data_IF_232534283802
#
_entry.id   IF_232534283802
#
_cell.length_a   1.000
_cell.length_b   1.000
_cell.length_c   1.000
_cell.angle_alpha   90.00
_cell.angle_beta   90.00
_cell.angle_gamma   90.00
#
_symmetry.space_group_name_H-M   'P 1'
#
loop_
_entity.id
_entity.type
_entity.pdbx_description
1 polymer ?
#
# COMPACT_ATOMS: atom_id res chain seq x y z
N UNK A 1 -19.90 -38.42 45.05
CA UNK A 1 -19.92 -40.03 44.74
C UNK A 1 -20.72 -39.71 43.66
N UNK A 2 -19.89 -40.73 42.69
CA UNK A 2 -19.65 -40.82 40.94
C UNK A 2 -21.01 -41.19 40.41
N UNK A 3 -20.88 -40.08 39.34
CA UNK A 3 -20.82 -40.77 37.88
C UNK A 3 -21.78 -40.64 36.71
N UNK A 4 -21.23 -39.89 35.76
CA UNK A 4 -21.64 -39.79 34.28
C UNK A 4 -20.29 -39.35 33.35
N UNK A 5 -19.87 -40.09 33.62
CA UNK A 5 -18.83 -39.80 32.21
C UNK A 5 -18.39 -38.64 31.14
N UNK A 6 -17.30 -38.32 31.35
CA UNK A 6 -15.97 -38.22 29.60
C UNK A 6 -15.25 -38.95 30.32
N UNK A 7 -14.92 -39.58 29.16
CA UNK A 7 -13.14 -39.83 29.41
C UNK A 7 -13.67 -39.32 27.54
N UNK A 8 -12.77 -38.29 27.80
CA UNK A 8 -12.53 -37.09 26.78
C UNK A 8 -11.15 -37.53 26.48
N UNK A 9 -11.68 -38.77 25.11
CA UNK A 9 -10.24 -39.22 23.89
C UNK A 9 -8.93 -37.96 23.48
N UNK A 10 -9.81 -36.62 23.09
CA UNK A 10 -9.04 -35.60 22.94
C UNK A 10 -9.71 -34.76 23.40
N UNK A 11 -8.78 -33.47 23.32
CA UNK A 11 -9.94 -31.82 23.38
C UNK A 11 -9.54 -30.90 22.41
N UNK A 12 -10.60 -30.69 22.00
CA UNK A 12 -10.75 -30.46 20.31
C UNK A 12 -10.82 -28.71 20.23
N UNK A 13 -9.24 -27.93 20.14
CA UNK A 13 -9.34 -26.74 19.73
C UNK A 13 -10.03 -26.19 18.46
N UNK A 14 -9.84 -26.96 17.25
CA UNK A 14 -10.50 -26.43 16.14
C UNK A 14 -11.20 -27.62 15.46
N UNK A 15 -12.08 -27.64 14.90
CA UNK A 15 -12.58 -28.95 14.06
C UNK A 15 -13.16 -28.07 12.60
N UNK A 16 -13.28 -29.33 11.84
CA UNK A 16 -13.94 -29.22 10.26
C UNK A 16 -14.26 -30.37 10.35
N UNK A 17 -15.37 -30.39 9.44
CA UNK A 17 -16.15 -31.73 9.20
C UNK A 17 -16.02 -31.56 7.45
N UNK A 18 -15.91 -33.00 6.95
CA UNK A 18 -15.37 -33.40 5.49
C UNK A 18 -16.18 -34.70 5.13
N UNK A 19 -17.34 -34.85 4.51
CA UNK A 19 -17.87 -35.62 4.21
C UNK A 19 -18.18 -37.01 5.49
N UNK A 20 -17.34 -37.88 5.49
CA UNK A 20 -17.73 -39.02 6.41
C UNK A 20 -16.57 -38.86 7.17
N UNK A 21 -15.85 -37.88 7.57
CA UNK A 21 -14.89 -37.98 8.30
C UNK A 21 -14.57 -36.06 9.45
N UNK A 22 -14.49 -36.05 10.75
CA UNK A 22 -14.36 -35.08 11.66
C UNK A 22 -12.62 -34.72 11.65
N UNK A 23 -11.96 -33.22 11.64
CA UNK A 23 -10.96 -33.41 11.31
C UNK A 23 -10.80 -32.52 12.76
N UNK A 24 -9.24 -33.09 13.64
CA UNK A 24 -9.63 -32.08 14.72
C UNK A 24 -7.69 -31.67 15.19
N UNK A 25 -8.02 -30.46 15.67
CA UNK A 25 -6.78 -30.13 16.34
C UNK A 25 -6.51 -30.18 17.91
N UNK A 26 -6.33 -31.46 18.24
CA UNK A 26 -6.19 -31.82 19.56
C UNK A 26 -5.25 -31.06 20.16
N UNK A 27 -5.54 -30.41 21.48
CA UNK A 27 -4.95 -29.62 22.46
C UNK A 27 -4.33 -30.31 23.62
N UNK A 28 -4.38 -31.68 23.69
CA UNK A 28 -3.96 -32.96 24.60
C UNK A 28 -2.27 -33.53 23.83
N UNK A 29 -2.84 -33.74 22.62
CA UNK A 29 -1.86 -34.44 21.88
C UNK A 29 -0.79 -33.41 21.23
N UNK A 30 -1.16 -32.27 20.96
CA UNK A 30 -0.55 -30.99 19.77
C UNK A 30 -0.54 -31.97 18.20
N UNK A 31 -1.66 -32.91 17.81
CA UNK A 31 -1.61 -33.48 17.03
C UNK A 31 -2.74 -32.96 16.15
N UNK A 32 -3.05 -33.22 15.13
CA UNK A 32 -4.03 -33.61 14.32
C UNK A 32 -4.72 -35.15 14.27
N UNK A 33 -6.56 -35.29 14.22
CA UNK A 33 -6.98 -36.78 14.36
C UNK A 33 -7.83 -36.29 13.69
N UNK A 34 -8.25 -37.36 12.75
CA UNK A 34 -9.15 -37.91 12.26
C UNK A 34 -9.51 -38.94 12.66
N UNK A 35 -11.44 -38.29 12.61
CA UNK A 35 -12.58 -39.16 13.66
C UNK A 35 -13.65 -39.56 12.46
N UNK A 36 -13.74 -40.90 11.92
CA UNK A 36 -14.52 -41.43 11.08
C UNK A 36 -15.67 -41.25 11.73
N UNK A 37 -16.71 -41.02 10.51
CA UNK A 37 -17.95 -40.52 10.97
C UNK A 37 -19.12 -41.83 11.35
N UNK A 38 -18.49 -42.89 10.45
CA UNK A 38 -19.27 -44.42 10.39
C UNK A 38 -18.97 -45.26 11.54
N UNK A 39 -18.22 -45.13 12.09
CA UNK A 39 -17.71 -45.94 13.21
C UNK A 39 -16.95 -45.34 14.40
N UNK A 40 -17.14 -44.01 14.33
CA UNK A 40 -16.46 -43.43 15.43
C UNK A 40 -14.49 -43.50 15.91
N UNK A 41 -14.30 -44.38 14.87
CA UNK A 41 -12.88 -44.37 14.93
C UNK A 41 -11.80 -43.29 15.13
N UNK A 42 -10.80 -42.66 15.54
CA UNK A 42 -10.21 -42.11 15.83
C UNK A 42 -8.60 -42.46 15.50
N UNK A 43 -8.24 -41.91 13.78
CA UNK A 43 -6.89 -41.81 13.93
C UNK A 43 -6.11 -40.63 13.98
N UNK A 44 -4.68 -40.92 14.65
CA UNK A 44 -3.90 -39.33 14.88
C UNK A 44 -2.71 -39.51 13.50
N UNK A 45 -3.29 -38.55 13.14
CA UNK A 45 -1.99 -38.21 12.21
C UNK A 45 -0.41 -37.73 12.64
N UNK A 46 0.47 -37.75 11.84
CA UNK A 46 2.23 -37.34 11.74
C UNK A 46 2.32 -36.22 12.36
N UNK A 47 0.92 -35.42 12.18
CA UNK A 47 0.90 -33.45 11.53
C UNK A 47 0.66 -32.96 13.10
N UNK A 48 1.81 -31.83 13.30
CA UNK A 48 1.06 -31.12 14.48
C UNK A 48 0.92 -29.77 14.46
N UNK A 49 0.55 -29.22 15.40
CA UNK A 49 0.24 -27.38 15.25
C UNK A 49 0.94 -26.82 15.95
N UNK A 50 1.15 -25.47 15.64
CA UNK A 50 2.25 -24.52 16.44
C UNK A 50 1.51 -24.51 17.92
N UNK A 51 2.02 -24.12 18.90
CA UNK A 51 1.39 -23.72 20.13
C UNK A 51 0.55 -22.54 20.20
N UNK A 52 0.92 -21.63 19.20
CA UNK A 52 0.42 -20.34 18.88
C UNK A 52 -1.23 -20.18 18.87
N UNK A 53 -1.39 -21.50 18.33
CA UNK A 53 -2.96 -21.94 18.13
C UNK A 53 -4.05 -22.03 19.36
N UNK A 54 -3.40 -22.20 20.56
CA UNK A 54 -3.72 -22.72 21.45
C UNK A 54 -4.50 -20.74 22.26
N UNK A 55 -4.15 -20.30 22.07
CA UNK A 55 -4.71 -18.63 22.08
C UNK A 55 -5.54 -18.77 21.14
N UNK A 56 -6.89 -19.52 21.40
CA UNK A 56 -7.83 -19.38 20.29
C UNK A 56 -8.57 -18.10 20.42
N UNK A 57 -8.53 -17.42 19.24
CA UNK A 57 -9.65 -16.16 19.26
C UNK A 57 -8.78 -14.83 19.04
N UNK A 58 -7.46 -15.26 19.17
CA UNK A 58 -6.03 -13.83 19.08
C UNK A 58 -5.62 -14.32 17.58
N UNK A 59 -5.19 -15.85 17.04
CA UNK A 59 -4.99 -16.43 16.14
C UNK A 59 -6.00 -16.89 15.16
N UNK A 60 -5.61 -16.77 13.89
CA UNK A 60 -6.78 -17.52 12.81
C UNK A 60 -6.01 -18.90 13.04
N UNK A 61 -6.96 -19.96 12.97
CA UNK A 61 -7.03 -21.95 13.63
C UNK A 61 -5.70 -22.40 12.15
N UNK A 62 -5.22 -23.03 12.67
CA UNK A 62 -4.36 -24.05 11.77
C UNK A 62 -5.40 -24.93 10.34
N UNK A 63 -6.75 -24.76 10.72
CA UNK A 63 -7.50 -25.62 9.89
C UNK A 63 -7.80 -24.43 8.56
N UNK A 64 -7.91 -24.58 7.49
CA UNK A 64 -7.59 -23.16 6.51
C UNK A 64 -8.85 -23.13 5.63
N UNK A 65 -9.32 -24.56 5.49
CA UNK A 65 -10.84 -24.46 4.65
C UNK A 65 -11.33 -26.10 4.53
N UNK A 66 -12.43 -26.19 4.15
CA UNK A 66 -13.06 -27.59 3.77
C UNK A 66 -13.35 -27.55 2.63
N UNK A 67 -13.47 -28.22 1.57
CA UNK A 67 -14.44 -28.23 0.13
C UNK A 67 -13.89 -29.55 -0.49
N UNK A 68 -14.96 -30.14 -1.47
CA UNK A 68 -14.62 -31.48 -2.17
C UNK A 68 -14.32 -32.49 -1.45
N UNK A 69 -14.61 -32.64 -0.18
CA UNK A 69 -13.96 -33.77 1.10
C UNK A 69 -12.59 -33.89 1.31
N UNK A 70 -12.63 -32.23 0.86
CA UNK A 70 -10.74 -32.92 1.62
C UNK A 70 -10.58 -31.27 2.47
N UNK A 71 -9.42 -31.53 3.37
CA UNK A 71 -9.24 -30.49 4.28
C UNK A 71 -8.13 -29.80 4.00
N UNK A 72 -7.67 -28.32 4.23
CA UNK A 72 -6.29 -27.66 3.93
C UNK A 72 -6.13 -27.33 5.43
N UNK A 73 -4.91 -27.41 5.66
CA UNK A 73 -4.23 -26.96 7.20
C UNK A 73 -2.92 -26.50 6.91
N UNK A 74 -2.37 -26.20 8.11
CA UNK A 74 -1.04 -25.89 7.98
C UNK A 74 -0.77 -27.02 9.58
N UNK A 75 0.80 -27.31 9.21
CA UNK A 75 1.42 -27.93 10.03
C UNK A 75 2.92 -27.14 10.12
N UNK A 76 2.95 -26.93 11.29
CA UNK A 76 5.20 -26.34 11.13
C UNK A 76 4.81 -25.56 10.17
N UNK A 77 5.69 -25.53 9.12
CA UNK A 77 6.08 -24.78 7.68
C UNK A 77 5.10 -25.12 6.29
N UNK A 78 4.20 -26.53 6.79
CA UNK A 78 3.71 -26.98 5.69
C UNK A 78 2.21 -26.44 5.50
N UNK A 79 1.86 -26.77 4.26
CA UNK A 79 0.80 -26.46 3.82
C UNK A 79 0.43 -27.90 3.28
N UNK A 80 -0.69 -28.57 3.69
CA UNK A 80 -1.17 -29.91 3.72
C UNK A 80 -2.68 -30.13 3.37
N UNK A 81 -2.92 -31.06 2.84
CA UNK A 81 -4.47 -31.84 1.86
C UNK A 81 -4.76 -32.83 2.83
N UNK A 82 -5.85 -33.42 3.67
CA UNK A 82 -6.15 -34.65 3.55
C UNK A 82 -7.57 -34.75 3.29
N UNK A 83 -7.98 -35.86 2.72
CA UNK A 83 -8.96 -36.48 2.54
C UNK A 83 -9.85 -37.81 3.59
N UNK A 84 -9.12 -37.46 5.22
CA UNK A 84 -9.50 -38.29 6.18
C UNK A 84 -8.72 -39.53 5.77
N UNK A 85 -8.30 -39.99 4.85
CA UNK A 85 -7.60 -41.13 5.04
C UNK A 85 -5.74 -41.03 4.73
N UNK A 86 -5.58 -39.90 4.10
CA UNK A 86 -4.42 -39.79 3.69
C UNK A 86 -4.35 -38.31 3.52
N UNK A 87 -2.73 -37.70 4.30
CA UNK A 87 -2.10 -36.33 3.81
C UNK A 87 -1.27 -36.39 3.09
N UNK A 88 -1.20 -34.62 2.32
CA UNK A 88 -0.54 -34.56 1.35
C UNK A 88 0.21 -33.42 1.51
N UNK A 89 1.65 -33.38 1.93
CA UNK A 89 2.05 -32.05 1.82
C UNK A 89 2.35 -31.02 -0.08
N UNK A 90 1.08 -30.41 0.20
CA UNK A 90 0.97 -29.70 -1.00
C UNK A 90 2.09 -28.15 -1.32
N UNK A 91 2.54 -27.76 -0.56
CA UNK A 91 3.44 -26.43 -0.33
C UNK A 91 4.34 -26.25 0.79
N UNK A 92 5.47 -25.68 0.97
CA UNK A 92 5.83 -25.65 2.11
C UNK A 92 7.08 -24.31 2.29
N UNK A 93 6.29 -23.36 3.15
CA UNK A 93 6.87 -21.89 3.38
C UNK A 93 7.93 -21.50 4.29
N UNK A 94 9.05 -21.54 3.52
CA UNK A 94 10.53 -21.07 4.19
C UNK A 94 10.83 -21.80 5.30
N UNK A 95 12.02 -22.03 5.58
CA UNK A 95 12.81 -22.65 7.19
C UNK A 95 12.06 -22.21 8.08
N UNK A 96 10.87 -22.11 8.12
CA UNK A 96 10.37 -22.24 9.72
C UNK A 96 9.90 -23.74 10.25
N UNK A 97 9.70 -23.72 11.70
CA UNK A 97 9.95 -24.52 12.63
C UNK A 97 8.42 -24.60 13.34
N UNK A 98 8.11 -25.25 14.55
CA UNK A 98 7.12 -25.26 14.77
C UNK A 98 6.82 -23.78 15.79
N UNK A 99 7.71 -23.23 16.61
CA UNK A 99 8.14 -22.28 17.10
C UNK A 99 7.84 -21.26 16.25
N UNK A 100 8.31 -20.80 15.39
CA UNK A 100 8.51 -20.03 13.89
C UNK A 100 7.13 -20.13 13.13
N UNK A 101 5.88 -21.31 13.28
CA UNK A 101 4.81 -21.48 12.05
C UNK A 101 4.92 -19.90 11.53
N UNK A 102 4.52 -19.79 10.51
CA UNK A 102 4.12 -19.11 9.68
C UNK A 102 2.72 -18.21 10.13
N UNK A 103 2.83 -17.05 10.39
CA UNK A 103 1.52 -16.19 11.31
C UNK A 103 0.43 -15.94 9.83
N UNK A 104 -0.65 -16.39 10.29
CA UNK A 104 -1.84 -16.40 9.31
C UNK A 104 -2.61 -14.95 9.72
N UNK A 105 -2.75 -14.13 9.00
CA UNK A 105 -3.51 -13.13 8.90
C UNK A 105 -4.78 -12.91 8.46
N UNK A 106 -4.81 -13.35 7.23
CA UNK A 106 -6.15 -13.70 6.90
C UNK A 106 -6.28 -15.08 5.75
N UNK A 107 -7.79 -15.13 6.03
CA UNK A 107 -8.01 -16.41 5.11
C UNK A 107 -9.22 -16.13 4.37
N UNK A 108 -9.25 -16.17 3.16
CA UNK A 108 -10.51 -15.80 2.03
C UNK A 108 -11.17 -17.04 1.05
N UNK A 109 -12.51 -17.28 1.45
CA UNK A 109 -12.45 -18.40 0.74
C UNK A 109 -13.71 -18.12 -0.71
N UNK A 110 -13.81 -18.93 -1.78
CA UNK A 110 -14.31 -19.04 -3.13
C UNK A 110 -15.00 -20.25 -2.79
N UNK A 111 -15.44 -20.68 -4.04
CA UNK A 111 -16.23 -22.03 -4.10
C UNK A 111 -15.57 -23.27 -4.04
N UNK A 112 -14.35 -23.29 -4.79
CA UNK A 112 -13.21 -24.32 -5.02
C UNK A 112 -11.83 -23.82 -4.65
N UNK A 113 -11.63 -22.74 -4.08
CA UNK A 113 -10.26 -22.26 -4.12
C UNK A 113 -9.86 -21.27 -2.38
N UNK A 114 -8.91 -21.00 -1.83
CA UNK A 114 -8.81 -20.88 -0.35
C UNK A 114 -6.96 -19.92 -0.71
N UNK A 115 -7.98 -18.54 -0.49
CA UNK A 115 -6.79 -17.72 -0.58
C UNK A 115 -6.08 -17.37 1.06
N UNK A 116 -4.63 -17.46 1.69
CA UNK A 116 -4.40 -17.38 3.00
C UNK A 116 -3.01 -16.44 2.91
N UNK A 117 -3.04 -15.71 3.79
CA UNK A 117 -1.83 -14.11 3.67
C UNK A 117 -0.98 -14.52 5.08
N UNK A 118 0.33 -14.60 4.67
CA UNK A 118 1.12 -14.63 5.94
C UNK A 118 2.29 -13.11 5.71
N UNK A 119 1.40 -12.11 6.30
CA UNK A 119 2.52 -10.39 5.83
C UNK A 119 3.60 -10.65 5.93
N UNK A 120 4.22 -11.09 7.90
CA UNK A 120 5.37 -11.21 8.16
C UNK A 120 6.53 -12.05 6.77
N UNK A 121 5.51 -12.78 6.32
CA UNK A 121 6.78 -13.30 5.18
C UNK A 121 6.75 -12.32 3.92
N UNK A 122 6.30 -11.44 3.67
CA UNK A 122 5.57 -11.45 2.15
C UNK A 122 5.19 -12.23 1.18
N UNK A 123 4.09 -13.14 1.89
CA UNK A 123 3.79 -14.55 1.30
C UNK A 123 1.99 -14.82 0.97
N UNK A 124 1.45 -14.11 0.13
CA UNK A 124 0.23 -15.30 -0.09
C UNK A 124 0.38 -16.43 -0.79
N UNK A 125 -0.75 -17.87 0.00
CA UNK A 125 -0.87 -18.45 -1.20
C UNK A 125 -2.55 -18.55 -1.27
N UNK A 126 -2.56 -19.20 -2.54
CA UNK A 126 -3.86 -19.52 -3.09
C UNK A 126 -3.41 -20.61 -3.68
N UNK A 127 -4.78 -22.09 -2.94
CA UNK A 127 -5.39 -23.27 -2.99
C UNK A 127 -6.19 -23.64 -3.96
N UNK A 128 -6.34 -24.60 -5.12
CA UNK A 128 -6.97 -24.74 -5.84
C UNK A 128 -7.52 -26.09 -5.50
N UNK A 129 -8.98 -26.45 -4.64
CA UNK A 129 -9.32 -27.88 -4.52
C UNK A 129 -9.68 -28.72 -5.77
N UNK A 130 -9.74 -28.00 -6.97
CA UNK A 130 -10.15 -29.06 -7.95
C UNK A 130 -8.67 -29.69 -9.02
N UNK A 131 -7.56 -28.78 -8.51
CA UNK A 131 -6.31 -29.06 -9.13
C UNK A 131 -5.29 -29.83 -8.28
N UNK A 132 -5.26 -29.49 -6.78
CA UNK A 132 -4.66 -29.44 -5.87
C UNK A 132 -3.20 -28.42 -6.12
N UNK A 133 -3.18 -27.61 -6.85
CA UNK A 133 -2.37 -26.77 -7.47
C UNK A 133 -2.32 -25.45 -6.43
N UNK A 134 -1.22 -24.92 -6.09
CA UNK A 134 -0.82 -23.74 -5.20
C UNK A 134 0.14 -22.54 -6.00
N UNK A 135 -0.55 -21.51 -5.67
CA UNK A 135 -0.03 -20.94 -6.42
C UNK A 135 0.54 -19.77 -5.43
N UNK A 136 1.83 -19.26 -5.66
CA UNK A 136 2.87 -18.45 -4.73
C UNK A 136 2.90 -16.60 -5.54
N UNK A 137 1.93 -15.84 -4.24
CA UNK A 137 2.49 -14.53 -4.54
C UNK A 137 2.75 -13.40 -3.28
N UNK A 138 3.48 -12.64 -3.48
CA UNK A 138 4.17 -11.78 -2.96
C UNK A 138 3.48 -11.18 -1.82
N UNK A 139 3.19 -11.03 -0.60
CA UNK A 139 2.25 -10.38 0.02
C UNK A 139 1.81 -8.62 -0.01
N UNK A 140 0.85 -8.37 0.52
CA UNK A 140 0.38 -7.29 1.41
C UNK A 140 -0.82 -7.38 2.32
N UNK A 141 -0.69 -7.20 3.34
CA UNK A 141 -1.61 -6.84 4.33
C UNK A 141 -2.65 -6.85 3.74
N UNK A 142 -4.21 -8.04 3.65
CA UNK A 142 -5.30 -7.66 3.15
C UNK A 142 -6.44 -7.57 3.77
N UNK A 143 -6.59 -6.30 3.85
CA UNK A 143 -7.63 -5.72 4.11
C UNK A 143 -9.21 -6.10 3.47
N UNK A 144 -9.03 -6.42 2.75
CA UNK A 144 -10.99 -6.86 1.93
C UNK A 144 -9.57 -7.47 0.76
N UNK A 145 -10.59 -8.53 -0.01
CA UNK A 145 -10.91 -9.44 -0.96
C UNK A 145 -12.05 -9.63 -1.73
N UNK A 146 -11.61 -9.33 -2.89
CA UNK A 146 -13.17 -10.35 -3.79
C UNK A 146 -12.36 -11.24 -4.28
N UNK A 147 -13.10 -12.39 -3.80
CA UNK A 147 -12.14 -13.56 -4.21
C UNK A 147 -13.27 -14.71 -4.89
N UNK A 148 -13.07 -15.21 -5.85
CA UNK A 148 -14.16 -15.71 -6.66
C UNK A 148 -12.58 -16.89 -7.12
N UNK A 149 -13.24 -18.38 -7.78
CA UNK A 149 -12.52 -19.33 -8.67
C UNK A 149 -11.65 -18.72 -9.77
N UNK A 150 -12.01 -17.21 -10.53
CA UNK A 150 -11.60 -17.11 -11.31
C UNK A 150 -10.74 -15.31 -11.57
N UNK A 151 -11.01 -14.77 -10.06
CA UNK A 151 -10.73 -13.66 -10.12
C UNK A 151 -10.52 -13.20 -8.41
N UNK A 152 -9.39 -12.75 -8.18
CA UNK A 152 -8.76 -12.11 -7.28
C UNK A 152 -7.94 -10.52 -7.19
N UNK A 153 -9.29 -9.90 -6.39
CA UNK A 153 -9.24 -8.22 -5.86
C UNK A 153 -9.02 -8.22 -4.77
N UNK A 154 -7.89 -7.89 -4.24
CA UNK A 154 -7.69 -7.13 -2.68
C UNK A 154 -7.11 -5.93 -2.86
N UNK A 155 -7.34 -4.91 -1.55
CA UNK A 155 -6.65 -3.79 -1.56
C UNK A 155 -5.44 -3.91 -0.30
N UNK A 156 -4.62 -2.79 0.05
CA UNK A 156 -3.80 -2.64 0.87
C UNK A 156 -3.84 -1.29 1.78
N UNK A 157 -4.72 -0.95 3.18
CA UNK A 157 -4.87 0.30 3.71
C UNK A 157 -3.39 0.69 3.86
N UNK A 158 -3.14 2.16 3.53
CA UNK A 158 -2.58 2.95 3.97
C UNK A 158 -3.28 4.54 4.54
N UNK A 159 -2.10 4.97 5.26
CA UNK A 159 -2.47 6.48 6.40
C UNK A 159 -2.16 7.23 5.62
N UNK A 160 -2.53 8.49 5.79
CA UNK A 160 -1.97 9.80 5.46
C UNK A 160 -1.53 10.44 7.28
N UNK A 161 -0.39 10.78 7.47
CA UNK A 161 0.00 11.70 8.92
C UNK A 161 -1.05 12.43 8.85
N UNK A 162 -1.75 12.14 10.42
CA UNK A 162 -2.80 12.95 10.68
C UNK A 162 -4.17 13.24 9.77
N UNK A 163 -4.53 12.88 9.39
CA UNK A 163 -5.27 12.56 8.42
C UNK A 163 -6.00 11.24 7.98
N UNK A 164 -6.60 10.90 7.22
CA UNK A 164 -7.78 9.69 6.76
C UNK A 164 -6.65 8.60 6.30
N UNK A 165 -7.69 7.59 5.55
CA UNK A 165 -6.73 6.71 4.64
C UNK A 165 -6.92 6.64 3.24
N UNK A 166 -6.16 5.68 2.40
CA UNK A 166 -6.74 5.28 1.57
C UNK A 166 -5.87 3.87 1.03
N UNK A 167 -6.54 3.50 0.45
CA UNK A 167 -6.53 1.98 -0.43
C UNK A 167 -5.85 1.53 -1.95
N UNK A 168 -4.36 1.37 -1.72
CA UNK A 168 -3.77 0.71 -3.18
C UNK A 168 -4.87 -0.25 -3.53
N UNK A 169 -4.98 -0.64 -4.93
CA UNK A 169 -5.90 -1.64 -5.61
C UNK A 169 -5.48 -2.65 -6.41
N UNK A 170 -5.31 -3.82 -6.06
CA UNK A 170 -4.98 -5.00 -6.48
C UNK A 170 -5.61 -5.76 -7.29
N UNK A 171 -5.40 -6.43 -8.30
CA UNK A 171 -5.76 -7.73 -9.01
C UNK A 171 -4.69 -8.72 -8.92
N UNK A 172 -5.08 -9.95 -9.22
CA UNK A 172 -4.20 -11.04 -8.90
C UNK A 172 -4.62 -11.98 -10.25
N UNK A 173 -3.91 -12.05 -11.24
CA UNK A 173 -4.42 -13.24 -12.79
C UNK A 173 -2.80 -13.47 -12.94
N UNK A 174 -3.10 -14.91 -13.40
CA UNK A 174 -1.48 -15.56 -14.40
C UNK A 174 -0.63 -15.44 -13.27
N UNK A 175 -0.47 -15.68 -11.86
CA UNK A 175 0.80 -15.88 -10.99
C UNK A 175 1.22 -14.17 -10.81
N UNK A 176 0.69 -13.28 -11.17
CA UNK A 176 1.05 -11.72 -11.15
C UNK A 176 -0.16 -10.81 -10.05
N UNK A 177 0.65 -9.66 -9.98
CA UNK A 177 0.26 -9.09 -9.04
C UNK A 177 0.04 -7.81 -9.74
N UNK A 178 -1.34 -7.04 -10.18
CA UNK A 178 -0.90 -5.87 -10.65
C UNK A 178 -1.84 -4.68 -9.79
N UNK A 179 -1.23 -3.63 -9.85
CA UNK A 179 -1.81 -2.18 -9.11
C UNK A 179 -2.60 -1.73 -10.37
N UNK A 180 -4.26 -1.74 -9.40
CA UNK A 180 -4.88 -0.67 -11.12
C UNK A 180 -5.00 0.53 -10.46
N UNK A 181 -5.21 1.20 -9.48
CA UNK A 181 -5.12 2.36 -8.64
C UNK A 181 -5.40 2.53 -7.57
N UNK A 182 -5.64 3.29 -7.05
CA UNK A 182 -5.75 4.19 -5.33
C UNK A 182 -7.02 4.93 -5.27
N UNK A 183 -8.20 4.50 -3.95
CA UNK A 183 -9.00 5.02 -3.42
C UNK A 183 -8.67 5.53 -2.17
N UNK A 184 -9.35 6.72 -1.99
CA UNK A 184 -9.17 7.42 -0.97
C UNK A 184 -10.70 7.04 -0.08
N UNK A 185 -10.60 6.85 1.29
CA UNK A 185 -11.12 6.43 1.99
C UNK A 185 -11.22 6.34 4.01
N UNK A 186 -12.37 6.63 4.42
CA UNK A 186 -11.95 6.52 5.95
C UNK A 186 -12.15 5.41 6.22
N UNK A 187 -11.97 4.38 6.65
CA UNK A 187 -11.92 3.66 7.65
C UNK A 187 -13.32 1.66 7.30
N UNK A 188 -13.96 2.33 6.66
CA UNK A 188 -14.57 1.18 6.37
C UNK A 188 -15.29 0.95 4.60
N UNK A 189 -15.10 -0.11 4.10
CA UNK A 189 -15.27 0.36 2.93
C UNK A 189 -16.35 -1.16 2.53
N UNK A 190 -17.44 -0.64 2.10
CA UNK A 190 -18.12 -2.02 1.89
C UNK A 190 -18.00 -2.62 0.66
N UNK A 191 -18.17 -3.76 0.01
CA UNK A 191 -17.86 -4.60 -1.16
C UNK A 191 -18.98 -5.60 -1.89
N UNK A 192 -19.30 -5.54 -2.94
CA UNK A 192 -19.79 -6.73 -3.79
C UNK A 192 -19.30 -6.85 -5.07
N UNK A 193 -19.70 -8.25 -5.13
CA UNK A 193 -19.18 -8.61 -6.22
C UNK A 193 -20.60 -9.62 -6.85
N UNK A 194 -20.74 -9.27 -8.27
CA UNK A 194 -21.81 -9.19 -9.16
C UNK A 194 -21.31 -9.64 -10.44
N UNK A 195 -21.13 -10.75 -11.10
CA UNK A 195 -20.02 -12.06 -11.66
C UNK A 195 -18.73 -11.38 -11.35
N UNK A 196 -18.27 -10.41 -12.62
CA UNK A 196 -16.61 -10.22 -12.48
C UNK A 196 -16.36 -8.27 -12.07
N UNK A 197 -17.43 -8.08 -11.51
CA UNK A 197 -17.37 -6.39 -11.15
C UNK A 197 -17.40 -6.71 -10.20
N UNK A 198 -16.87 -6.48 -9.08
CA UNK A 198 -16.59 -5.71 -8.14
C UNK A 198 -17.03 -4.05 -7.67
N UNK A 199 -17.99 -4.24 -6.89
CA UNK A 199 -18.49 -2.71 -6.54
C UNK A 199 -18.32 -2.47 -4.89
N UNK A 200 -17.47 -1.18 -4.96
CA UNK A 200 -16.69 -0.93 -3.80
C UNK A 200 -17.88 0.75 -3.30
N UNK A 201 -18.04 0.21 -2.11
CA UNK A 201 -18.87 1.65 -1.79
C UNK A 201 -18.07 2.26 -0.80
N UNK A 202 -17.69 3.62 -0.94
CA UNK A 202 -17.07 4.41 0.26
C UNK A 202 -17.96 4.89 0.96
N UNK A 203 -18.41 5.20 2.34
CA UNK A 203 -18.71 5.94 3.34
C UNK A 203 -17.79 7.11 3.38
N UNK A 204 -18.38 8.22 3.77
CA UNK A 204 -17.80 9.56 3.25
C UNK A 204 -17.94 10.27 4.89
N UNK A 205 -17.36 11.08 5.45
CA UNK A 205 -18.05 12.15 6.48
C UNK A 205 -19.28 13.08 6.08
N UNK A 206 -19.70 12.93 4.58
CA UNK A 206 -21.22 13.12 3.93
C UNK A 206 -21.97 12.75 3.92
N UNK A 207 -23.41 12.59 4.22
CA UNK A 207 -24.27 10.87 3.38
C UNK A 207 -24.05 10.90 1.94
N UNK A 208 -22.99 10.99 1.48
CA UNK A 208 -23.21 10.68 0.07
C UNK A 208 -22.21 9.55 0.11
N UNK A 209 -22.89 7.90 -0.58
CA UNK A 209 -21.69 7.54 -0.92
C UNK A 209 -21.42 7.29 -2.43
N UNK A 210 -19.99 7.03 -2.79
CA UNK A 210 -19.51 6.88 -3.64
C UNK A 210 -19.37 5.49 -4.06
N UNK A 211 -19.88 4.98 -4.94
CA UNK A 211 -19.57 3.72 -5.84
C UNK A 211 -18.63 3.70 -6.84
N UNK A 212 -17.53 2.82 -6.65
CA UNK A 212 -16.42 2.76 -7.77
C UNK A 212 -16.46 0.80 -7.73
N UNK A 213 -16.71 0.85 -9.21
CA UNK A 213 -16.23 -0.35 -10.12
C UNK A 213 -14.81 -1.01 -10.50
N UNK A 214 -14.43 -2.13 -10.10
CA UNK A 214 -13.53 -2.61 -10.62
C UNK A 214 -13.87 -3.95 -11.48
N UNK A 215 -13.70 -3.95 -12.77
CA UNK A 215 -13.71 -4.93 -13.87
C UNK A 215 -12.20 -5.92 -13.20
N UNK A 216 -13.06 -7.23 -12.83
CA UNK A 216 -11.92 -8.21 -12.72
C UNK A 216 -11.59 -8.82 -14.12
N UNK A 217 -12.40 -8.81 -15.05
CA UNK A 217 -12.06 -9.43 -16.36
C UNK A 217 -10.78 -8.49 -16.88
N UNK A 218 -11.37 -7.44 -17.19
CA UNK A 218 -10.34 -6.31 -18.28
C UNK A 218 -9.07 -5.74 -16.88
N UNK A 219 -8.95 -5.97 -16.03
CA UNK A 219 -8.36 -5.10 -15.06
C UNK A 219 -8.21 -3.71 -15.03
N UNK A 220 -9.81 -3.10 -14.91
CA UNK A 220 -10.05 -1.60 -15.07
C UNK A 220 -10.75 -0.92 -13.62
N UNK A 221 -10.11 -0.31 -13.40
CA UNK A 221 -11.24 0.60 -12.48
C UNK A 221 -11.78 1.47 -12.49
N UNK A 222 -12.69 1.58 -12.39
CA UNK A 222 -14.00 2.63 -13.34
C UNK A 222 -14.98 3.35 -12.47
N UNK A 223 -15.55 4.69 -12.70
CA UNK A 223 -16.12 5.60 -12.14
C UNK A 223 -17.25 6.24 -12.82
N UNK A 224 -17.75 6.73 -11.60
CA UNK A 224 -18.71 7.90 -12.39
C UNK A 224 -18.45 9.01 -12.68
N UNK A 225 -17.51 9.87 -12.35
CA UNK A 225 -16.87 10.56 -12.72
C UNK A 225 -15.10 10.80 -13.43
N UNK A 226 -15.15 11.31 -14.68
CA UNK A 226 -13.72 11.27 -15.21
C UNK A 226 -12.84 11.75 -14.26
N UNK A 227 -11.70 11.13 -14.52
CA UNK A 227 -10.53 11.52 -14.08
C UNK A 227 -9.85 12.90 -14.38
N UNK A 228 -9.65 13.69 -13.72
CA UNK A 228 -8.34 14.72 -14.65
C UNK A 228 -7.27 13.99 -15.14
N UNK A 229 -6.62 14.89 -15.77
CA UNK A 229 -5.27 14.28 -16.19
C UNK A 229 -4.25 14.35 -15.15
N UNK A 230 -3.80 15.31 -14.23
CA UNK A 230 -3.25 15.13 -13.11
C UNK A 230 -3.11 13.79 -12.63
N UNK A 231 -4.48 13.08 -11.86
CA UNK A 231 -4.84 11.78 -10.89
C UNK A 231 -5.09 10.86 -12.01
N UNK A 232 -3.74 10.90 -13.11
CA UNK A 232 -3.66 10.13 -14.14
C UNK A 232 -2.05 9.67 -14.19
N UNK A 233 -1.28 10.88 -13.68
CA UNK A 233 0.31 10.60 -14.01
C UNK A 233 1.11 9.67 -13.53
N UNK A 234 0.92 9.02 -12.14
CA UNK A 234 1.47 7.74 -12.03
C UNK A 234 0.58 6.45 -11.89
N UNK A 235 -0.46 6.76 -11.50
CA UNK A 235 -1.57 5.51 -11.67
C UNK A 235 -2.88 6.35 -11.23
N UNK A 236 -4.05 5.76 -11.54
CA UNK A 236 -5.73 6.10 -11.75
C UNK A 236 -5.99 6.23 -9.99
N UNK A 237 -5.99 7.73 -9.69
CA UNK A 237 -5.96 8.14 -8.26
C UNK A 237 -7.67 8.39 -7.62
N UNK A 238 -8.24 8.28 -6.77
CA UNK A 238 -9.33 8.90 -7.09
C UNK A 238 -9.56 9.46 -5.08
N UNK A 239 -8.93 10.37 -5.16
CA UNK A 239 -9.00 11.28 -4.17
C UNK A 239 -8.02 11.52 -3.61
N UNK A 240 -7.64 11.83 -1.79
CA UNK A 240 -6.49 12.15 -1.39
C UNK A 240 -5.85 10.67 -1.26
N UNK A 241 -4.09 10.79 -1.71
CA UNK A 241 -3.46 9.64 -1.09
C UNK A 241 -1.90 10.24 -1.65
N UNK A 242 -1.13 8.97 -0.93
CA UNK A 242 0.61 9.08 -1.27
C UNK A 242 1.03 8.55 -2.25
N UNK A 243 1.48 8.78 -2.89
CA UNK A 243 2.49 7.71 -3.99
C UNK A 243 3.81 7.48 -3.58
N UNK A 244 4.21 6.50 -3.08
CA UNK A 244 5.76 6.37 -2.53
C UNK A 244 6.70 6.45 -3.38
N UNK A 245 8.03 6.28 -3.29
CA UNK A 245 9.03 5.51 -3.91
C UNK A 245 9.40 6.24 -4.99
N UNK A 246 9.16 6.87 -5.50
CA UNK A 246 9.45 7.53 -6.98
C UNK A 246 10.88 7.92 -7.39
N UNK A 247 10.70 7.36 -8.49
CA UNK A 247 12.29 7.36 -9.27
C UNK A 247 12.03 8.71 -10.69
N UNK A 248 10.94 9.38 -10.25
CA UNK A 248 10.57 10.66 -11.53
C UNK A 248 9.45 11.42 -11.37
N UNK A 249 9.83 12.86 -11.16
CA UNK A 249 8.62 13.47 -11.12
C UNK A 249 7.80 13.11 -12.45
N UNK A 250 6.49 13.33 -12.70
CA UNK A 250 5.97 13.39 -13.63
C UNK A 250 4.94 14.81 -13.63
N UNK A 251 4.49 15.63 -14.89
CA UNK A 251 3.37 16.70 -14.63
C UNK A 251 3.26 16.95 -16.29
N UNK A 252 2.20 18.17 -16.28
CA UNK A 252 1.64 18.45 -17.34
C UNK A 252 2.06 19.84 -17.51
N UNK A 253 2.71 19.57 -19.02
CA UNK A 253 3.38 21.42 -19.28
C UNK A 253 2.18 22.48 -19.71
N UNK A 254 1.55 23.24 -19.00
CA UNK A 254 0.50 24.06 -19.53
C UNK A 254 1.22 25.21 -20.08
N UNK A 255 2.30 25.76 -19.76
CA UNK A 255 2.68 26.74 -20.74
C UNK A 255 2.86 25.61 -22.08
N UNK A 256 3.19 24.72 -22.53
CA UNK A 256 3.44 24.16 -23.86
C UNK A 256 2.04 24.36 -24.38
N UNK A 257 2.24 24.51 -26.13
CA UNK A 257 0.64 24.56 -26.61
C UNK A 257 -0.51 22.95 -26.80
N UNK A 258 0.48 21.94 -26.76
CA UNK A 258 -0.14 20.90 -26.90
C UNK A 258 -0.62 20.52 -25.24
N UNK A 259 0.02 21.12 -24.27
CA UNK A 259 0.31 20.44 -22.91
C UNK A 259 0.29 19.14 -22.78
N UNK A 260 1.78 18.61 -23.00
CA UNK A 260 2.09 17.72 -23.02
C UNK A 260 2.25 16.95 -21.62
N UNK A 261 2.16 15.57 -21.47
CA UNK A 261 3.01 15.27 -19.54
C UNK A 261 4.04 15.06 -19.72
N UNK A 262 5.29 15.54 -18.80
CA UNK A 262 6.76 15.47 -19.09
C UNK A 262 7.01 14.77 -17.82
N UNK A 263 8.09 13.84 -17.97
CA UNK A 263 8.81 12.93 -16.94
C UNK A 263 10.37 13.29 -17.01
N UNK A 264 10.19 14.09 -15.34
CA UNK A 264 11.72 14.37 -14.72
C UNK A 264 12.37 13.19 -14.11
N UNK A 265 13.03 12.15 -14.69
CA UNK A 265 14.50 11.24 -13.75
C UNK A 265 14.84 11.59 -12.67
N UNK A 266 14.56 11.70 -11.43
CA UNK A 266 15.20 11.35 -10.44
C UNK A 266 16.80 10.94 -10.29
N UNK A 267 17.94 11.92 -9.74
CA UNK A 267 18.92 11.12 -9.54
C UNK A 267 18.80 9.82 -8.33
N UNK A 268 19.39 8.79 -8.64
CA UNK A 268 19.77 7.51 -7.37
C UNK A 268 19.94 7.97 -6.03
N UNK A 269 20.19 9.49 -5.91
CA UNK A 269 20.38 9.58 -4.19
C UNK A 269 19.06 10.09 -4.29
N UNK A 270 18.00 10.44 -4.72
CA UNK A 270 16.95 10.93 -4.36
C UNK A 270 15.50 9.86 -4.55
N UNK A 271 14.51 10.14 -3.69
CA UNK A 271 13.85 9.64 -3.66
C UNK A 271 12.04 10.28 -3.58
N UNK A 272 11.11 10.23 -4.05
CA UNK A 272 10.00 10.91 -4.34
C UNK A 272 9.01 10.42 -3.91
N UNK A 273 8.41 11.19 -3.53
CA UNK A 273 6.38 10.88 -2.89
C UNK A 273 5.66 12.00 -3.38
N UNK A 274 4.72 11.63 -4.21
CA UNK A 274 3.97 12.31 -4.95
C UNK A 274 2.23 12.36 -3.99
N UNK A 275 2.27 13.11 -3.37
CA UNK A 275 1.12 13.60 -2.67
C UNK A 275 -0.30 14.46 -3.28
N UNK A 276 -1.40 13.75 -3.47
CA UNK A 276 -2.62 13.98 -4.23
C UNK A 276 -3.35 14.66 -2.93
N UNK A 277 -3.41 15.71 -3.38
CA UNK A 277 -4.56 16.23 -1.89
C UNK A 277 -5.42 17.30 -2.07
N UNK A 278 -6.84 17.17 -2.54
CA UNK A 278 -7.85 18.31 -2.76
C UNK A 278 -7.75 18.16 -4.51
N UNK A 279 -7.22 17.85 -5.36
CA UNK A 279 -6.99 18.24 -6.13
C UNK A 279 -6.18 18.91 -6.79
N UNK A 280 -4.78 19.08 -5.75
CA UNK A 280 -3.50 19.47 -6.13
C UNK A 280 -2.76 18.65 -5.91
N UNK A 281 -1.52 18.65 -6.42
CA UNK A 281 -0.28 17.57 -6.60
C UNK A 281 0.70 18.25 -5.60
N UNK A 282 1.63 17.51 -4.95
CA UNK A 282 2.53 18.14 -4.38
C UNK A 282 3.79 17.15 -4.73
N UNK A 283 5.02 17.39 -4.91
CA UNK A 283 5.86 16.11 -5.02
C UNK A 283 7.14 16.53 -3.79
N UNK A 284 7.03 15.70 -2.74
CA UNK A 284 8.36 15.84 -2.17
C UNK A 284 9.52 15.26 -2.35
N UNK A 285 10.15 15.63 -2.32
CA UNK A 285 11.86 14.55 -2.85
C UNK A 285 13.33 14.64 -1.57
N UNK A 286 13.05 13.55 -1.09
CA UNK A 286 13.93 12.89 0.18
C UNK A 286 15.43 12.79 -0.61
N UNK A 287 16.63 12.64 0.02
CA UNK A 287 17.85 12.20 -0.10
C UNK A 287 17.71 10.39 0.92
N UNK A 288 18.56 9.75 -0.23
CA UNK A 288 18.22 8.76 0.43
C UNK A 288 20.06 8.13 1.04
N UNK A 289 20.17 6.78 1.57
CA UNK A 289 20.97 6.56 2.97
C UNK A 289 21.79 5.42 1.61
N UNK A 290 22.65 5.11 2.22
CA UNK A 290 23.71 4.11 1.53
C UNK A 290 23.05 2.79 0.82
N UNK A 291 21.86 1.96 1.95
CA UNK A 291 21.20 1.43 1.38
C UNK A 291 19.75 1.65 0.47
N UNK A 292 20.31 2.73 0.12
CA UNK A 292 18.55 3.02 -0.71
C UNK A 292 17.89 3.38 -0.49
N UNK A 293 17.60 3.58 1.34
CA UNK A 293 16.43 3.92 1.63
C UNK A 293 16.23 5.17 1.91
N UNK A 294 14.70 5.97 2.20
CA UNK A 294 14.71 7.62 2.31
C UNK A 294 15.00 7.96 4.11
N UNK A 295 16.30 8.99 3.71
CA UNK A 295 16.34 9.45 5.30
C UNK A 295 15.18 10.06 5.33
N UNK A 296 14.70 9.57 6.77
CA UNK A 296 13.12 10.30 7.49
C UNK A 296 13.85 12.00 7.92
N UNK A 297 12.89 12.64 7.54
CA UNK A 297 12.97 14.39 7.82
C UNK A 297 11.96 15.13 7.08
N UNK A 298 12.43 16.55 6.68
CA UNK A 298 11.65 17.73 5.87
C UNK A 298 12.79 17.10 4.29
N UNK A 299 11.59 17.17 3.64
CA UNK A 299 11.73 17.00 2.14
C UNK A 299 13.24 18.33 1.72
N UNK A 300 13.84 17.13 1.06
CA UNK A 300 15.23 18.81 0.44
C UNK A 300 14.49 19.66 -0.83
N UNK A 301 13.87 18.57 -1.66
CA UNK A 301 13.26 19.66 -2.45
C UNK A 301 11.58 19.75 -3.08
N UNK A 302 11.21 20.03 -2.94
CA UNK A 302 9.34 20.03 -3.36
C UNK A 302 9.44 20.80 -4.50
N UNK A 303 8.50 20.07 -5.68
CA UNK A 303 7.90 20.67 -7.44
C UNK A 303 6.50 20.16 -7.02
N UNK A 304 5.99 21.66 -7.22
CA UNK A 304 4.26 21.53 -6.83
C UNK A 304 4.02 22.68 -8.15
N UNK A 305 2.51 22.40 -8.54
CA UNK A 305 1.79 23.65 -9.32
C UNK A 305 1.53 24.10 -7.95
N UNK A 306 1.05 25.52 -8.12
CA UNK A 306 -0.01 26.16 -7.30
C UNK A 306 -1.33 26.61 -8.10
N UNK A 307 -2.44 26.19 -7.49
CA UNK A 307 -3.68 26.44 -7.89
C UNK A 307 -4.05 28.04 -7.33
N UNK A 308 -4.06 28.92 -8.00
CA UNK A 308 -4.53 30.26 -7.86
C UNK A 308 -4.19 30.83 -6.77
N UNK A 309 -3.51 31.96 -6.97
CA UNK A 309 -2.31 32.68 -6.40
C UNK A 309 -3.12 33.41 -5.07
N UNK A 310 -4.26 33.37 -4.66
CA UNK A 310 -5.27 34.39 -3.88
C UNK A 310 -4.00 33.66 -2.32
N UNK A 311 -3.68 32.76 -2.56
CA UNK A 311 -2.83 32.10 -1.04
C UNK A 311 -2.11 33.37 -0.34
N UNK A 312 -1.45 33.81 -1.65
CA UNK A 312 -0.45 34.54 -1.22
C UNK A 312 -0.86 36.14 -0.86
N UNK A 313 -0.30 36.59 0.06
CA UNK A 313 -0.69 38.00 0.48
C UNK A 313 -0.80 39.04 -0.44
N UNK A 314 -2.23 40.07 0.12
CA UNK A 314 -2.64 40.88 -1.06
C UNK A 314 -1.00 41.95 -0.81
N UNK A 315 -0.73 41.98 -2.08
CA UNK A 315 0.75 42.63 -2.09
C UNK A 315 1.96 41.57 -2.64
N UNK A 316 2.12 41.33 -3.42
CA UNK A 316 3.53 40.83 -4.10
C UNK A 316 4.29 40.15 -4.00
N UNK A 317 3.80 39.35 -2.97
CA UNK A 317 5.07 38.22 -2.46
C UNK A 317 4.69 36.87 -3.35
N UNK A 318 5.18 36.42 -4.63
CA UNK A 318 5.46 35.73 -5.31
C UNK A 318 6.48 34.34 -4.07
N UNK A 319 7.25 34.66 -3.18
CA UNK A 319 7.54 34.01 -2.46
C UNK A 319 6.77 33.38 -1.23
N UNK A 320 7.64 32.34 -0.31
CA UNK A 320 6.98 30.94 0.04
C UNK A 320 6.70 32.22 1.61
N UNK A 321 5.56 32.36 2.06
CA UNK A 321 5.54 33.05 3.81
C UNK A 321 6.57 32.72 4.67
N UNK A 322 7.02 33.71 5.29
CA UNK A 322 7.96 34.22 6.34
C UNK A 322 9.13 34.27 5.60
N UNK A 323 9.78 34.12 4.03
CA UNK A 323 10.99 33.80 3.36
C UNK A 323 11.47 35.26 3.17
N UNK A 324 12.37 35.56 3.02
CA UNK A 324 13.76 36.88 2.93
C UNK A 324 13.72 36.73 1.44
N UNK A 325 13.57 37.82 0.31
CA UNK A 325 14.53 37.67 -0.63
C UNK A 325 15.89 37.96 -0.38
N UNK A 326 16.79 36.99 -1.10
CA UNK A 326 18.67 37.79 -0.98
C UNK A 326 19.31 38.21 -2.61
N UNK A 327 18.76 37.30 -3.13
CA UNK A 327 19.34 37.38 -4.50
C UNK A 327 18.52 36.92 -6.02
N UNK A 328 18.48 37.39 -6.69
CA UNK A 328 17.83 36.55 -8.34
C UNK A 328 18.75 35.40 -8.64
N UNK A 329 19.29 34.85 -8.86
CA UNK A 329 20.00 33.99 -9.51
C UNK A 329 19.71 33.39 -10.82
N UNK A 330 18.26 33.56 -11.26
CA UNK A 330 18.41 33.58 -13.24
C UNK A 330 16.88 34.05 -13.40
N UNK A 331 16.82 34.56 -14.61
CA UNK A 331 15.60 35.19 -15.32
C UNK A 331 15.55 34.62 -16.31
N UNK A 332 14.64 33.81 -16.95
CA UNK A 332 14.71 33.85 -18.45
C UNK A 332 13.91 32.23 -18.86
N UNK A 333 13.99 31.87 -20.38
CA UNK A 333 13.63 30.52 -20.89
C UNK A 333 13.78 29.57 -20.24
N UNK A 334 12.78 28.45 -19.12
CA UNK A 334 13.35 27.50 -19.01
C UNK A 334 12.20 26.57 -19.95
N UNK A 335 12.48 25.04 -19.44
CA UNK A 335 11.59 24.22 -20.01
C UNK A 335 10.33 24.17 -19.70
N UNK A 336 10.29 24.85 -18.74
CA UNK A 336 8.26 24.95 -18.52
C UNK A 336 7.91 26.43 -18.51
N UNK A 337 8.31 27.36 -19.55
CA UNK A 337 8.14 28.73 -20.08
C UNK A 337 9.09 29.89 -19.35
N UNK A 338 8.70 30.88 -19.41
CA UNK A 338 9.38 31.91 -18.88
C UNK A 338 9.29 31.58 -17.41
N UNK A 339 10.42 32.00 -16.43
CA UNK A 339 10.68 31.45 -15.19
C UNK A 339 11.98 32.72 -14.35
N UNK A 340 11.88 32.42 -13.06
CA UNK A 340 13.05 33.46 -12.23
C UNK A 340 13.30 32.17 -10.91
N UNK A 341 14.95 31.87 -10.75
CA UNK A 341 14.98 31.70 -9.76
C UNK A 341 15.64 32.33 -8.12
N UNK A 342 15.10 32.25 -7.42
CA UNK A 342 15.73 33.23 -6.35
C UNK A 342 16.61 32.21 -5.32
N UNK A 343 17.40 33.06 -4.50
CA UNK A 343 17.85 32.87 -3.38
C UNK A 343 16.81 33.39 -2.26
N UNK A 344 16.64 33.02 -1.16
CA UNK A 344 15.58 33.32 -0.38
C UNK A 344 15.91 32.56 0.82
N UNK A 345 16.45 33.38 2.15
CA UNK A 345 16.45 32.73 3.33
C UNK A 345 14.84 32.57 4.35
N UNK A 346 14.88 31.65 5.17
CA UNK A 346 13.64 31.87 6.31
C UNK A 346 13.91 31.15 7.80
N UNK A 347 13.49 32.21 8.91
CA UNK A 347 14.22 32.42 9.80
C UNK A 347 12.78 30.86 10.49
N UNK A 348 13.44 29.87 11.36
CA UNK A 348 12.16 29.12 11.94
C UNK A 348 12.94 29.21 13.40
N UNK A 349 11.66 28.34 14.45
CA UNK A 349 11.75 28.51 15.93
C UNK A 349 12.03 26.89 15.61
N UNK A 350 13.23 26.48 16.05
CA UNK A 350 13.60 24.74 16.15
C UNK A 350 13.50 24.59 17.61
N UNK A 351 13.25 23.48 18.26
CA UNK A 351 13.12 22.81 19.35
C UNK A 351 13.91 21.64 19.31
N UNK A 352 14.94 21.44 20.35
CA UNK A 352 16.16 20.69 20.44
C UNK A 352 15.55 19.74 21.89
N UNK A 353 14.70 19.44 22.40
CA UNK A 353 14.91 18.59 23.69
C UNK A 353 14.77 19.21 24.70
N UNK A 354 15.65 20.75 24.72
CA UNK A 354 16.13 21.25 25.72
C UNK A 354 15.72 22.69 25.87
N UNK A 355 15.56 23.79 24.72
CA UNK A 355 15.04 25.01 24.23
C UNK A 355 15.26 25.15 22.56
N UNK A 356 14.27 26.36 22.53
CA UNK A 356 14.30 26.85 21.28
C UNK A 356 15.29 28.11 20.52
N UNK A 357 15.62 27.27 19.72
CA UNK A 357 16.51 28.13 19.49
C UNK A 357 16.13 28.64 17.59
N UNK A 358 16.21 29.57 17.54
CA UNK A 358 16.24 30.31 16.27
C UNK A 358 16.98 29.95 15.46
N UNK A 359 17.27 29.26 13.73
CA UNK A 359 18.21 28.71 12.68
C UNK A 359 17.63 29.51 11.22
N UNK A 360 18.35 30.08 10.95
CA UNK A 360 17.94 30.49 9.45
C UNK A 360 18.10 29.29 8.35
N UNK A 361 17.58 29.04 7.68
CA UNK A 361 17.68 28.47 6.21
C UNK A 361 17.77 28.62 5.15
N UNK A 362 19.08 28.86 4.03
CA UNK A 362 18.90 29.12 3.01
C UNK A 362 18.00 28.10 1.83
N UNK A 363 17.20 28.78 1.16
CA UNK A 363 16.09 28.66 0.34
C UNK A 363 16.53 28.70 -1.16
N UNK A 364 16.69 28.27 -2.15
CA UNK A 364 16.29 28.01 -3.49
C UNK A 364 14.98 27.92 -4.39
N UNK A 365 14.55 28.38 -4.52
CA UNK A 365 13.23 28.92 -5.17
C UNK A 365 13.10 29.18 -6.66
N UNK A 366 12.53 28.53 -7.34
CA UNK A 366 11.81 28.91 -8.83
C UNK A 366 10.95 29.00 -9.03
N UNK A 367 10.18 29.92 -9.74
CA UNK A 367 8.81 30.58 -9.89
C UNK A 367 8.85 30.34 -11.43
N UNK A 368 7.84 30.03 -11.63
CA UNK A 368 7.46 29.77 -12.86
C UNK A 368 5.71 29.70 -13.48
N UNK A 369 5.18 31.21 -13.78
CA UNK A 369 3.73 31.36 -14.18
C UNK A 369 3.31 30.40 -15.20
N UNK A 370 2.08 29.94 -15.40
CA UNK A 370 1.25 29.59 -16.12
C UNK A 370 0.81 30.77 -17.03
N UNK A 371 0.70 30.51 -18.66
CA UNK A 371 0.74 31.52 -18.95
C UNK A 371 -0.93 31.66 -19.21
N UNK A 372 -1.41 32.69 -18.97
CA UNK A 372 -2.68 32.86 -18.89
C UNK A 372 -3.63 32.28 -17.59
N UNK A 373 -3.57 31.68 -16.90
CA UNK A 373 -3.57 31.49 -15.70
C UNK A 373 -3.38 32.03 -14.34
N UNK A 374 -3.77 31.65 -13.61
CA UNK A 374 -3.76 32.66 -12.03
C UNK A 374 -2.60 31.82 -10.99
N UNK A 375 -1.94 30.54 -12.03
CA UNK A 375 -1.04 29.43 -11.21
C UNK A 375 0.79 29.32 -12.00
N UNK A 376 1.13 28.44 -11.03
CA UNK A 376 2.43 28.63 -11.32
C UNK A 376 3.36 27.79 -10.77
N UNK A 377 4.27 26.79 -11.54
CA UNK A 377 5.02 25.52 -10.89
C UNK A 377 6.21 26.62 -10.05
N UNK A 378 6.56 25.59 -9.11
CA UNK A 378 7.52 25.89 -7.92
C UNK A 378 8.46 24.67 -7.87
N UNK A 379 9.59 24.88 -7.82
CA UNK A 379 10.69 23.95 -7.35
C UNK A 379 11.57 24.94 -6.19
N UNK A 380 11.01 24.09 -4.76
CA UNK A 380 11.41 24.62 -3.62
C UNK A 380 12.55 23.79 -3.28
N UNK A 381 13.71 24.03 -2.87
CA UNK A 381 14.56 23.22 -1.96
C UNK A 381 15.17 24.40 -0.82
N UNK A 382 14.59 23.29 0.33
CA UNK A 382 15.59 23.64 1.46
C UNK A 382 16.74 23.34 2.12
N UNK A 383 17.60 23.97 2.82
CA UNK A 383 18.55 23.72 2.68
C UNK A 383 19.41 24.00 4.63
N UNK A 384 20.38 22.30 4.36
CA UNK A 384 20.15 22.64 6.23
C UNK A 384 20.77 23.51 6.12
N UNK A 385 21.41 24.32 7.99
CA UNK A 385 22.24 25.65 8.24
C UNK A 385 23.68 25.15 7.62
N UNK A 386 24.46 25.69 6.87
CA UNK A 386 25.73 26.15 7.03
C UNK A 386 26.24 24.81 5.15
N UNK A 387 25.14 24.21 4.88
CA UNK A 387 25.41 23.86 3.54
C UNK A 387 25.25 24.94 2.36
N UNK A 388 26.28 25.13 1.35
CA UNK A 388 25.41 26.09 -0.13
C UNK A 388 25.13 25.76 -1.01
N UNK A 389 24.06 26.13 -1.03
CA UNK A 389 23.27 26.21 -1.89
C UNK A 389 23.31 25.83 -3.77
N UNK A 390 25.07 26.09 -3.80
CA UNK A 390 25.73 25.47 -5.73
C UNK A 390 25.54 24.59 -5.50
N UNK A 391 25.67 23.38 -4.10
CA UNK A 391 25.76 21.81 -4.72
C UNK A 391 24.15 21.32 -4.95
N UNK A 392 22.86 22.34 -4.62
CA UNK A 392 21.70 22.28 -5.03
C UNK A 392 21.28 22.32 -6.21
N UNK A 393 22.09 23.45 -6.55
CA UNK A 393 21.54 24.12 -8.55
C UNK A 393 21.15 22.66 -9.60
N UNK A 394 22.51 21.70 -9.19
CA UNK A 394 22.43 20.93 -10.60
C UNK A 394 20.96 20.31 -10.68
N UNK A 395 19.75 20.30 -9.05
CA UNK A 395 18.39 19.70 -9.74
C UNK A 395 17.69 20.91 -10.19
N UNK A 396 17.81 22.33 -10.35
CA UNK A 396 17.34 23.25 -11.06
C UNK A 396 17.44 23.10 -12.25
N UNK A 397 19.19 23.00 -12.50
CA UNK A 397 19.77 22.74 -14.02
C UNK A 397 19.25 21.90 -14.62
N UNK A 398 18.88 20.47 -14.52
CA UNK A 398 18.37 19.55 -14.98
C UNK A 398 16.90 20.20 -15.25
N UNK A 399 16.43 19.64 -13.83
CA UNK A 399 14.67 19.88 -13.87
C UNK A 399 13.92 20.88 -15.29
N UNK A 400 14.66 22.22 -14.86
CA UNK A 400 14.47 23.09 -15.62
C UNK A 400 14.96 23.50 -16.85
N UNK A 401 16.50 22.51 -17.30
CA UNK A 401 16.87 22.88 -18.51
C UNK A 401 17.37 24.06 -18.78
N UNK A 402 18.06 24.61 -17.69
CA UNK A 402 18.75 26.03 -17.50
C UNK A 402 20.10 25.88 -17.01
N UNK A 403 20.93 26.93 -17.09
CA UNK A 403 22.36 27.09 -16.79
C UNK A 403 22.92 27.89 -15.77
N UNK A 404 22.66 27.45 -14.30
CA UNK A 404 23.02 28.55 -13.17
C UNK A 404 24.73 28.08 -12.99
N UNK A 405 25.36 29.78 -12.75
CA UNK A 405 26.96 29.28 -12.14
C UNK A 405 26.92 29.28 -10.90
#
# INVERSE_FOLDING_TARGET
DHGNSSNDVYNALYMAESGDYQFIADSITKHFLVKSKKDSSIRKTEFRYAKKYEDVGFYKGPILGCKNNQILFISENKLVVTDGKNEKVVDTIGDQNAETEPHIHSIFESDNRVLISFPDQDLMLIYDYRTSAVERCNTFSVEIAAFTDEYLCFCRMFRIPASGGYYYFYTFKDGKINLLGIISGYYDLKYSLDDNILKITRYGDTEYEEEHQVNLETNEIRFADELSREQTLYLPTYGTCIVHDLSEIKYINYNHPEQPTETFRLPDYLIGECCYWYGSIYTSLYRRNENGEKIQGDSVYEFNMIKNMSFYREGDSIFPARSTFKELLYKGVTSLGDGEIYLLEQSREVYDGSETHKVTYTIVYAWIPIIGSSDAYQLFCELPPEEDYRDYLYMFNSLLNISLE
#
